data_IF_642534266249
#
_entry.id   IF_642534266249
#
_cell.length_a   1.000
_cell.length_b   1.000
_cell.length_c   1.000
_cell.angle_alpha   90.00
_cell.angle_beta   90.00
_cell.angle_gamma   90.00
#
_symmetry.space_group_name_H-M   'P 1'
#
loop_
_entity.id
_entity.type
_entity.pdbx_description
1 polymer ?
#
# COMPACT_ATOMS: atom_id res chain seq x y z
N UNK A 1 -4.73 -112.26 9.23
CA UNK A 1 -4.14 -110.92 9.76
C UNK A 1 -4.27 -109.68 8.92
N UNK A 2 -5.12 -108.83 9.61
CA UNK A 2 -4.95 -107.16 9.31
C UNK A 2 -5.98 -106.55 9.98
N UNK A 3 -4.92 -105.98 10.74
CA UNK A 3 -5.02 -104.86 11.86
C UNK A 3 -5.55 -103.46 11.27
N UNK A 4 -6.62 -103.01 11.98
CA UNK A 4 -7.32 -101.86 11.62
C UNK A 4 -6.45 -100.72 12.80
N UNK A 5 -6.04 -100.05 11.79
CA UNK A 5 -5.32 -98.71 11.80
C UNK A 5 -6.42 -97.55 11.46
N UNK A 6 -6.87 -96.62 12.46
CA UNK A 6 -7.95 -95.62 13.02
C UNK A 6 -6.78 -94.33 12.41
N UNK A 7 -7.98 -93.25 11.86
CA UNK A 7 -6.96 -91.90 11.58
C UNK A 7 -6.42 -90.87 12.75
N UNK A 8 -5.15 -90.50 13.05
CA UNK A 8 -5.00 -89.46 14.14
C UNK A 8 -5.85 -88.58 13.74
N UNK A 9 -6.73 -88.30 15.17
CA UNK A 9 -7.72 -87.45 15.11
C UNK A 9 -6.31 -86.27 16.05
N UNK A 10 -5.88 -85.46 15.93
CA UNK A 10 -4.58 -84.63 16.54
C UNK A 10 -4.49 -83.41 16.03
N UNK A 11 -5.40 -82.06 16.32
CA UNK A 11 -4.99 -80.63 15.98
C UNK A 11 -3.14 -80.35 15.74
N UNK A 12 -3.19 -80.27 14.98
CA UNK A 12 -1.97 -79.63 14.29
C UNK A 12 -1.73 -77.86 14.98
N UNK A 13 -0.48 -78.25 15.85
CA UNK A 13 -0.36 -76.49 17.06
C UNK A 13 0.80 -76.09 16.28
N UNK A 14 0.46 -74.75 15.26
CA UNK A 14 1.30 -74.24 14.55
C UNK A 14 1.69 -73.01 15.55
N UNK A 15 3.24 -72.25 15.44
CA UNK A 15 3.55 -71.49 16.39
C UNK A 15 4.40 -71.37 17.89
N UNK A 16 4.75 -72.75 17.94
CA UNK A 16 5.27 -72.77 19.23
C UNK A 16 6.77 -73.43 18.62
N UNK A 17 7.51 -73.55 17.65
CA UNK A 17 8.86 -73.25 17.96
C UNK A 17 9.76 -71.89 18.47
N UNK A 18 10.69 -72.09 19.08
CA UNK A 18 11.29 -70.78 18.81
C UNK A 18 11.17 -69.59 18.06
N UNK A 19 11.26 -68.48 18.03
CA UNK A 19 11.46 -67.48 17.64
C UNK A 19 9.88 -67.53 16.25
N UNK A 20 9.17 -67.98 16.44
CA UNK A 20 7.69 -67.96 15.76
C UNK A 20 6.67 -67.03 16.85
N UNK A 21 6.29 -65.88 15.89
CA UNK A 21 4.79 -65.44 17.11
C UNK A 21 3.87 -66.49 17.06
N UNK A 22 3.36 -66.52 18.50
CA UNK A 22 2.43 -67.38 19.12
C UNK A 22 0.89 -67.10 18.51
N UNK A 23 0.23 -67.69 17.87
CA UNK A 23 -1.14 -67.64 17.32
C UNK A 23 -1.93 -68.16 18.39
N UNK A 24 -2.43 -67.96 19.79
CA UNK A 24 -2.48 -68.21 20.64
C UNK A 24 -2.76 -67.63 22.10
N UNK A 25 -3.96 -66.84 21.95
CA UNK A 25 -4.25 -66.03 22.97
C UNK A 25 -5.13 -64.78 22.86
N UNK A 26 -5.65 -64.56 22.18
CA UNK A 26 -6.42 -63.44 21.73
C UNK A 26 -7.56 -63.56 21.13
N UNK A 27 -7.35 -64.29 19.76
CA UNK A 27 -8.05 -65.35 18.87
C UNK A 27 -9.73 -65.51 19.35
N UNK A 28 -10.29 -64.64 19.93
CA UNK A 28 -11.51 -64.33 20.67
C UNK A 28 -12.97 -63.89 19.41
N UNK A 29 -13.51 -64.97 19.01
CA UNK A 29 -14.47 -64.90 18.00
C UNK A 29 -14.34 -63.92 16.87
N UNK A 30 -13.84 -65.03 15.63
CA UNK A 30 -14.06 -64.88 14.43
C UNK A 30 -14.37 -66.58 13.99
N UNK A 31 -15.23 -66.70 13.58
CA UNK A 31 -15.25 -68.29 12.87
C UNK A 31 -15.10 -67.41 11.28
N UNK A 32 -13.81 -68.16 10.47
CA UNK A 32 -13.58 -68.12 9.41
C UNK A 32 -14.37 -69.04 8.43
N UNK A 33 -16.21 -68.71 8.80
CA UNK A 33 -16.82 -69.78 7.96
C UNK A 33 -18.28 -68.94 7.60
N UNK A 34 -18.34 -68.82 6.30
CA UNK A 34 -19.61 -68.04 6.02
C UNK A 34 -20.63 -67.18 6.35
N UNK A 35 -20.57 -66.52 7.44
CA UNK A 35 -21.07 -65.54 7.73
C UNK A 35 -21.02 -63.84 7.02
N UNK A 36 -22.13 -63.57 6.29
CA UNK A 36 -22.26 -62.47 5.75
C UNK A 36 -22.71 -61.74 7.25
N UNK A 37 -21.59 -61.37 7.93
CA UNK A 37 -20.97 -59.80 9.00
C UNK A 37 -21.56 -58.77 8.07
N UNK A 38 -21.80 -58.26 7.98
CA UNK A 38 -22.30 -56.64 7.40
C UNK A 38 -21.76 -55.75 8.72
N UNK A 39 -19.92 -55.30 7.79
CA UNK A 39 -19.52 -54.44 8.30
C UNK A 39 -20.64 -53.14 9.25
N UNK A 40 -20.65 -52.77 10.27
CA UNK A 40 -21.27 -51.30 10.85
C UNK A 40 -20.35 -50.32 9.88
N UNK A 41 -21.56 -49.81 9.04
CA UNK A 41 -21.49 -48.85 8.19
C UNK A 41 -20.67 -48.21 8.93
N UNK A 42 -19.32 -47.89 8.46
CA UNK A 42 -18.29 -46.28 8.76
C UNK A 42 -19.43 -45.16 8.88
N UNK A 43 -19.92 -44.73 9.93
CA UNK A 43 -20.52 -43.70 10.51
C UNK A 43 -19.14 -41.98 9.97
N UNK A 44 -19.80 -41.99 8.64
CA UNK A 44 -18.62 -41.10 7.96
C UNK A 44 -18.68 -39.71 9.45
N UNK A 45 -17.27 -40.45 10.05
CA UNK A 45 -16.55 -39.25 10.81
C UNK A 45 -17.13 -37.87 10.48
N UNK A 46 -17.83 -37.14 11.40
CA UNK A 46 -18.77 -35.76 10.96
C UNK A 46 -17.54 -34.73 10.72
N UNK A 47 -17.01 -34.68 9.24
CA UNK A 47 -16.33 -33.61 8.81
C UNK A 47 -16.94 -32.08 9.65
N UNK A 48 -16.56 -31.82 10.89
CA UNK A 48 -16.52 -30.91 11.40
C UNK A 48 -15.33 -29.59 10.35
N UNK A 49 -16.48 -29.05 10.00
CA UNK A 49 -15.85 -27.77 9.19
C UNK A 49 -14.84 -27.04 10.25
N UNK A 50 -13.74 -27.20 10.16
CA UNK A 50 -12.80 -26.16 10.67
C UNK A 50 -12.74 -24.92 10.67
N UNK A 51 -13.47 -24.26 11.48
CA UNK A 51 -13.90 -22.76 11.53
C UNK A 51 -12.84 -21.89 10.99
N UNK A 52 -12.81 -21.72 9.60
CA UNK A 52 -11.39 -20.91 9.29
C UNK A 52 -10.38 -19.87 10.37
N UNK A 53 -11.58 -19.24 10.88
CA UNK A 53 -11.28 -18.40 11.72
C UNK A 53 -10.54 -18.75 13.25
N UNK A 54 -10.25 -20.01 13.13
CA UNK A 54 -9.23 -20.98 14.07
C UNK A 54 -8.14 -20.93 14.00
N UNK A 55 -7.77 -21.05 12.60
CA UNK A 55 -6.43 -21.27 12.19
C UNK A 55 -5.68 -19.91 12.52
N UNK A 56 -4.34 -20.43 12.93
CA UNK A 56 -3.88 -19.55 13.48
C UNK A 56 -2.74 -18.81 12.29
N UNK A 57 -2.51 -19.50 11.16
CA UNK A 57 -1.94 -18.83 10.01
C UNK A 57 -3.32 -17.90 9.73
N UNK A 58 -4.47 -18.18 9.56
CA UNK A 58 -5.33 -17.37 8.70
C UNK A 58 -5.43 -15.86 9.71
N UNK A 59 -5.51 -16.24 11.26
CA UNK A 59 -5.81 -14.94 12.01
C UNK A 59 -4.69 -13.79 11.73
N UNK A 60 -3.08 -14.24 11.61
CA UNK A 60 -2.24 -14.03 11.39
C UNK A 60 -1.91 -13.19 10.56
N UNK A 61 -2.35 -14.03 9.35
CA UNK A 61 -1.98 -13.22 7.88
C UNK A 61 -3.77 -12.25 8.08
N UNK A 62 -4.39 -11.88 8.32
CA UNK A 62 -5.44 -11.28 8.42
C UNK A 62 -4.84 -10.17 9.19
N UNK A 63 -4.21 -10.33 10.13
CA UNK A 63 -3.89 -8.63 11.11
C UNK A 63 -2.65 -8.24 10.47
N UNK A 64 -1.75 -8.77 9.30
CA UNK A 64 -0.58 -8.45 8.56
C UNK A 64 -1.27 -7.81 7.76
N UNK A 65 -2.21 -7.73 7.17
CA UNK A 65 -2.66 -7.47 6.10
C UNK A 65 -3.70 -6.03 6.31
N UNK A 66 -4.27 -5.94 7.42
CA UNK A 66 -4.79 -4.83 8.08
C UNK A 66 -3.70 -4.27 8.26
N UNK A 67 -2.51 -4.59 9.25
CA UNK A 67 -1.40 -3.54 9.25
C UNK A 67 -1.00 -2.67 8.41
N UNK A 68 -0.66 -4.12 7.21
CA UNK A 68 -0.20 -3.64 6.01
C UNK A 68 -0.59 -1.98 5.13
N UNK A 69 -1.69 -2.13 5.25
CA UNK A 69 -2.55 -1.50 4.85
C UNK A 69 -2.30 -0.10 5.55
N UNK A 70 -2.27 -0.34 6.79
CA UNK A 70 -2.65 0.95 8.20
C UNK A 70 -1.44 1.71 7.56
N UNK A 71 -0.47 1.22 7.60
CA UNK A 71 0.99 1.41 7.16
C UNK A 71 0.93 1.96 5.69
N UNK A 72 0.48 1.78 5.01
CA UNK A 72 0.04 2.14 3.50
C UNK A 72 -1.06 3.55 3.68
N UNK A 73 -1.46 3.42 4.45
CA UNK A 73 -2.77 4.83 4.68
C UNK A 73 -1.28 5.90 5.54
N UNK A 74 -1.24 5.50 6.33
CA UNK A 74 -0.12 6.42 7.08
C UNK A 74 1.03 7.20 6.37
N UNK A 75 1.72 6.13 5.78
CA UNK A 75 2.86 6.77 5.05
C UNK A 75 2.30 7.62 3.83
N UNK A 76 0.88 7.11 3.31
CA UNK A 76 0.22 8.45 2.05
C UNK A 76 -0.13 9.40 2.96
N UNK A 77 -0.59 9.39 3.52
CA UNK A 77 -1.04 10.57 4.59
C UNK A 77 0.32 11.65 4.82
N UNK A 78 1.30 10.68 5.49
CA UNK A 78 2.73 11.47 6.06
C UNK A 78 3.18 12.23 4.01
N UNK A 79 3.50 10.98 3.51
CA UNK A 79 3.88 11.81 1.68
C UNK A 79 3.20 12.55 1.63
N UNK A 80 2.10 12.67 1.76
CA UNK A 80 0.93 13.98 0.88
C UNK A 80 1.31 15.41 2.30
N UNK A 81 1.68 15.41 3.41
CA UNK A 81 1.81 16.01 3.83
C UNK A 81 3.35 16.74 3.88
N UNK A 82 4.45 15.72 3.53
CA UNK A 82 5.60 16.31 3.89
C UNK A 82 6.31 16.28 2.22
N UNK A 83 5.40 16.29 1.29
CA UNK A 83 5.93 16.12 -0.15
C UNK A 83 6.64 17.81 -0.08
N UNK A 84 7.88 17.82 0.19
CA UNK A 84 8.58 19.06 -0.05
C UNK A 84 9.14 19.56 -1.68
N UNK A 85 8.53 18.23 -2.34
CA UNK A 85 9.34 18.14 -4.10
C UNK A 85 9.12 19.16 -4.83
N UNK A 86 7.38 19.82 -4.64
CA UNK A 86 7.54 20.79 -5.34
C UNK A 86 7.79 22.35 -4.43
N UNK A 87 8.55 22.81 -4.73
CA UNK A 87 9.68 24.19 -4.22
C UNK A 87 9.62 25.01 -5.27
N UNK A 88 9.79 25.83 -5.62
CA UNK A 88 9.61 27.24 -6.07
C UNK A 88 10.84 27.70 -5.35
N UNK A 89 11.92 27.92 -6.74
CA UNK A 89 13.84 28.23 -5.87
C UNK A 89 13.92 29.52 -7.19
N UNK A 90 15.07 30.34 -6.60
CA UNK A 90 15.25 31.26 -8.05
C UNK A 90 14.33 31.96 -9.10
N UNK A 91 13.02 32.83 -8.60
CA UNK A 91 12.31 33.08 -8.97
C UNK A 91 13.12 34.53 -9.28
N UNK A 92 13.29 34.87 -10.79
CA UNK A 92 13.67 36.34 -10.84
C UNK A 92 12.82 36.81 -11.86
N UNK A 93 12.78 38.30 -12.35
CA UNK A 93 12.09 38.71 -13.17
C UNK A 93 13.18 40.03 -14.52
N UNK A 94 12.61 39.65 -15.53
CA UNK A 94 13.36 40.12 -16.48
C UNK A 94 12.79 40.93 -16.98
N UNK A 95 12.99 42.36 -17.80
CA UNK A 95 12.01 42.95 -18.49
C UNK A 95 12.86 42.71 -19.85
N UNK A 96 11.93 41.75 -20.73
CA UNK A 96 12.29 42.27 -22.31
C UNK A 96 11.23 42.60 -23.21
N UNK A 97 11.77 43.28 -23.94
CA UNK A 97 11.00 44.16 -24.10
C UNK A 97 9.60 44.79 -23.69
N UNK A 98 8.72 44.30 -24.52
CA UNK A 98 7.26 44.74 -23.80
C UNK A 98 6.95 43.93 -23.22
N UNK A 99 7.63 42.43 -22.61
CA UNK A 99 6.98 42.04 -22.00
C UNK A 99 7.97 41.54 -20.44
N UNK A 100 7.44 41.23 -19.23
CA UNK A 100 8.28 41.07 -17.77
C UNK A 100 8.18 39.88 -18.48
N UNK A 101 9.24 38.89 -18.15
CA UNK A 101 9.50 37.82 -17.90
C UNK A 101 9.95 37.37 -16.63
N UNK A 102 9.38 36.54 -16.23
CA UNK A 102 9.22 35.96 -14.71
C UNK A 102 9.63 34.44 -14.90
N UNK A 103 11.06 34.12 -14.49
CA UNK A 103 11.14 32.76 -14.42
C UNK A 103 11.61 32.35 -12.86
N UNK A 104 11.58 30.41 -12.80
CA UNK A 104 12.20 30.03 -11.34
C UNK A 104 11.96 28.38 -11.95
N UNK A 105 12.56 28.45 -10.53
CA UNK A 105 13.61 26.59 -10.26
C UNK A 105 12.55 26.40 -9.75
N UNK A 106 12.06 25.22 -10.57
CA UNK A 106 11.56 23.93 -9.28
C UNK A 106 11.08 22.50 -10.68
N UNK A 107 10.36 21.20 -9.72
CA UNK A 107 10.19 20.15 -10.95
C UNK A 107 8.66 20.57 -11.55
N UNK A 108 8.90 19.75 -12.87
CA UNK A 108 7.84 19.88 -13.72
C UNK A 108 6.22 19.38 -13.13
N UNK A 109 5.96 20.88 -12.64
CA UNK A 109 4.32 20.72 -11.82
C UNK A 109 3.38 21.79 -11.79
N UNK A 110 2.37 21.55 -11.44
CA UNK A 110 1.79 22.82 -11.48
C UNK A 110 1.57 24.11 -10.58
N UNK A 111 1.66 25.37 -10.82
CA UNK A 111 2.42 26.50 -10.25
C UNK A 111 1.07 27.23 -10.42
N UNK A 112 1.16 28.40 -9.24
CA UNK A 112 0.10 29.54 -9.25
C UNK A 112 0.70 30.87 -9.14
N UNK A 113 0.34 31.12 -9.76
CA UNK A 113 1.38 33.02 -10.21
C UNK A 113 0.35 33.61 -9.45
N UNK A 114 0.88 34.91 -8.63
CA UNK A 114 -0.36 35.68 -8.41
C UNK A 114 0.32 37.11 -8.28
N UNK A 115 -0.21 38.37 -8.77
CA UNK A 115 0.47 39.84 -8.62
C UNK A 115 -0.08 40.61 -7.47
N UNK A 116 0.35 40.69 -6.70
CA UNK A 116 0.41 41.68 -5.34
C UNK A 116 0.71 43.29 -5.73
N UNK A 117 -0.93 44.25 -5.53
CA UNK A 117 -0.34 45.89 -5.58
C UNK A 117 0.11 45.87 -3.95
N UNK A 118 0.89 47.32 -4.19
CA UNK A 118 1.09 47.79 -3.25
C UNK A 118 -0.30 48.15 -1.88
N UNK A 119 -1.41 47.86 -2.18
CA UNK A 119 -2.76 47.84 -1.31
C UNK A 119 -2.61 46.29 -0.64
N UNK A 120 -1.51 45.58 -1.23
CA UNK A 120 -1.84 43.88 -0.79
C UNK A 120 -3.04 43.16 -1.26
N UNK A 121 -3.63 43.78 -2.67
CA UNK A 121 -4.42 43.40 -3.16
C UNK A 121 -3.85 42.18 -4.26
N UNK A 122 -4.18 40.82 -4.41
CA UNK A 122 -3.58 39.57 -5.15
C UNK A 122 -4.38 39.20 -6.42
N UNK A 123 -3.98 39.39 -7.94
CA UNK A 123 -4.63 39.00 -8.92
C UNK A 123 -4.17 37.75 -9.07
N UNK A 124 -5.17 36.64 -9.15
CA UNK A 124 -4.27 35.77 -9.96
C UNK A 124 -4.05 35.44 -11.27
N UNK A 125 -2.87 35.32 -11.54
CA UNK A 125 -2.55 35.51 -13.23
C UNK A 125 -1.57 33.83 -13.78
N UNK A 126 -2.33 32.82 -12.80
CA UNK A 126 -2.01 31.34 -13.17
C UNK A 126 -2.25 30.78 -14.63
N UNK A 127 -2.98 31.56 -15.33
CA UNK A 127 -3.34 30.91 -16.93
C UNK A 127 -2.01 31.51 -17.58
N UNK A 128 -1.33 32.30 -17.35
CA UNK A 128 -0.38 32.83 -18.04
C UNK A 128 1.29 31.97 -17.51
N UNK A 129 1.19 31.22 -16.66
CA UNK A 129 2.14 30.20 -16.26
C UNK A 129 2.53 29.03 -17.78
N UNK A 130 3.57 29.02 -17.67
CA UNK A 130 3.92 27.74 -18.63
C UNK A 130 5.35 26.80 -18.46
N UNK A 131 5.25 26.13 -17.77
CA UNK A 131 5.97 25.12 -16.88
C UNK A 131 6.35 26.07 -15.84
N UNK A 132 7.78 26.47 -15.42
CA UNK A 132 8.49 26.87 -14.96
C UNK A 132 8.61 28.68 -15.18
N UNK A 133 7.82 29.29 -16.18
CA UNK A 133 8.07 30.78 -16.57
C UNK A 133 6.72 30.79 -16.88
N UNK A 134 6.68 32.38 -16.92
CA UNK A 134 5.79 33.42 -17.41
C UNK A 134 5.68 34.66 -18.02
N UNK A 135 4.96 35.24 -19.33
CA UNK A 135 5.21 36.22 -19.80
C UNK A 135 4.11 36.99 -19.69
N UNK A 136 4.30 38.20 -18.97
CA UNK A 136 3.10 38.72 -19.09
C UNK A 136 3.59 40.49 -19.62
N UNK A 137 2.69 40.92 -20.47
CA UNK A 137 2.36 41.74 -21.17
C UNK A 137 2.40 43.37 -20.91
N UNK A 138 3.52 43.96 -20.80
CA UNK A 138 3.06 45.56 -20.38
C UNK A 138 1.67 45.86 -20.93
N UNK A 139 1.32 45.55 -22.14
CA UNK A 139 -0.15 46.27 -22.91
C UNK A 139 -1.24 46.12 -22.11
N UNK A 140 -1.30 45.20 -21.24
CA UNK A 140 -2.41 44.74 -20.23
C UNK A 140 -2.72 45.33 -19.28
N UNK A 141 -1.56 46.01 -18.69
CA UNK A 141 -1.27 47.20 -17.92
C UNK A 141 -1.78 46.37 -16.06
N UNK A 142 -1.09 45.03 -16.17
CA UNK A 142 -1.71 44.21 -15.05
C UNK A 142 -0.56 44.02 -14.08
N UNK A 143 0.55 45.06 -14.34
CA UNK A 143 1.87 45.21 -13.12
C UNK A 143 2.50 46.55 -13.21
N UNK A 144 2.75 47.35 -12.47
CA UNK A 144 3.66 48.31 -12.55
C UNK A 144 4.85 48.35 -11.82
N UNK A 145 5.97 49.22 -11.20
CA UNK A 145 7.07 49.44 -10.35
C UNK A 145 6.89 48.85 -9.09
N UNK A 146 5.61 48.50 -8.54
CA UNK A 146 5.06 48.33 -7.17
C UNK A 146 4.73 47.47 -6.56
N UNK A 147 4.01 46.62 -8.22
CA UNK A 147 3.37 45.40 -8.28
C UNK A 147 4.64 44.37 -7.97
N UNK A 148 4.10 43.36 -6.90
CA UNK A 148 5.55 42.00 -6.54
C UNK A 148 4.65 40.96 -7.19
N UNK A 149 5.28 39.95 -7.56
CA UNK A 149 5.13 38.53 -8.17
C UNK A 149 5.28 37.54 -6.76
N UNK A 150 4.08 37.12 -6.78
CA UNK A 150 4.13 35.38 -5.72
C UNK A 150 3.56 34.33 -6.58
N UNK A 151 4.76 33.20 -6.67
CA UNK A 151 4.92 31.70 -7.36
C UNK A 151 4.76 30.92 -5.96
N UNK A 152 3.99 29.85 -6.35
CA UNK A 152 3.91 28.67 -5.18
C UNK A 152 3.29 27.47 -5.96
N UNK A 153 3.03 26.46 -5.59
CA UNK A 153 2.70 25.47 -5.87
C UNK A 153 1.41 25.91 -5.85
N UNK A 154 0.33 24.88 -6.72
CA UNK A 154 -0.86 25.28 -7.65
C UNK A 154 -1.77 24.91 -6.59
N UNK A 155 -1.47 23.45 -5.33
CA UNK A 155 -2.36 22.98 -4.11
C UNK A 155 -2.24 23.50 -2.69
N UNK A 156 -1.57 24.68 -3.05
CA UNK A 156 -1.08 25.71 -1.71
C UNK A 156 -2.58 26.90 -1.37
N UNK A 157 -3.55 26.12 -0.60
CA UNK A 157 -4.38 27.23 -0.45
C UNK A 157 -4.42 28.24 0.64
N UNK A 158 -3.19 28.35 1.06
CA UNK A 158 -3.15 29.98 2.10
C UNK A 158 -3.09 31.09 1.69
N UNK A 159 -3.43 32.22 2.03
CA UNK A 159 -3.54 33.67 1.91
C UNK A 159 -2.32 33.80 1.36
N UNK A 160 -2.16 35.00 0.17
CA UNK A 160 -1.20 35.11 -0.87
C UNK A 160 -0.66 36.14 -0.14
N UNK A 161 0.67 36.18 -0.19
CA UNK A 161 1.66 37.04 1.11
C UNK A 161 2.71 37.69 0.52
N UNK A 162 3.38 38.44 0.47
CA UNK A 162 4.97 38.92 0.39
C UNK A 162 5.93 38.55 1.57
N UNK A 163 5.35 38.29 2.53
CA UNK A 163 6.42 37.80 3.91
C UNK A 163 6.99 36.87 3.78
N UNK A 164 7.76 36.96 3.88
CA UNK A 164 9.64 35.97 3.12
C UNK A 164 9.03 34.69 3.80
N UNK A 165 8.89 35.12 5.39
CA UNK A 165 8.44 33.53 6.16
C UNK A 165 7.48 32.85 6.10
N UNK A 166 6.12 33.32 5.46
CA UNK A 166 5.30 32.95 5.16
C UNK A 166 5.15 31.72 3.48
N UNK A 167 6.35 32.61 2.52
CA UNK A 167 6.25 32.34 1.43
C UNK A 167 6.89 31.29 1.52
N UNK A 168 8.01 31.43 2.31
CA UNK A 168 8.71 29.35 2.55
C UNK A 168 8.23 28.98 2.88
N UNK A 169 7.27 28.78 3.97
CA UNK A 169 6.13 27.76 4.66
C UNK A 169 5.44 27.46 3.79
N UNK A 170 5.04 28.16 2.21
CA UNK A 170 4.54 27.79 1.16
C UNK A 170 5.24 27.45 0.22
N UNK A 171 6.69 27.31 0.48
CA UNK A 171 7.24 26.60 -0.66
C UNK A 171 7.12 27.51 -1.84
N UNK A 172 7.00 28.77 -1.82
CA UNK A 172 6.88 29.67 -2.83
C UNK A 172 7.92 30.49 -2.76
N UNK A 173 7.97 31.78 -3.40
CA UNK A 173 8.96 32.48 -3.90
C UNK A 173 8.68 34.02 -4.54
N UNK A 174 8.84 35.42 -4.33
CA UNK A 174 8.37 36.60 -4.26
C UNK A 174 9.41 37.56 -5.08
N UNK A 175 9.23 38.00 -6.21
CA UNK A 175 9.99 38.97 -6.57
C UNK A 175 9.51 40.13 -7.28
N UNK A 176 9.50 41.16 -7.18
CA UNK A 176 9.32 42.64 -7.22
C UNK A 176 9.43 43.28 -8.43
N UNK A 177 8.24 43.88 -9.47
CA UNK A 177 8.57 44.43 -10.58
C UNK A 177 10.04 45.54 -10.98
N UNK A 178 10.00 46.03 -9.54
CA UNK A 178 11.44 47.19 -9.63
C UNK A 178 12.44 46.12 -10.08
N UNK A 179 12.60 44.60 -9.13
CA UNK A 179 14.09 44.46 -9.10
C UNK A 179 14.31 43.69 -10.42
N UNK A 180 13.40 43.96 -11.75
CA UNK A 180 13.13 43.34 -12.77
C UNK A 180 14.92 43.72 -13.52
N UNK A 181 15.91 43.15 -13.29
CA UNK A 181 17.33 43.63 -13.96
C UNK A 181 18.33 44.09 -13.31
N UNK A 182 18.08 43.64 -11.88
CA UNK A 182 18.77 43.79 -10.77
C UNK A 182 20.39 42.57 -10.77
#
# INVERSE_FOLDING_TARGET
MTDRLMPPTGRAVVGRAPGQPVLGGHAGARALGNGSTVLPELADAPARERRWWRHPAFLVSSILTILALGAAVTWWIVSALTDDSVRVSGLAATSEGAYLHLDWGGPDAAYALYAVDADGEAVDLTQLVRGTEAWIPSALGLYDDATCFVVRPAGESAEVTLDAQALESQRGAGVCAADAGA
#
